data_IF_362677689311
#
_entry.id   IF_362677689311
#
_cell.length_a   1.000
_cell.length_b   1.000
_cell.length_c   1.000
_cell.angle_alpha   90.00
_cell.angle_beta   90.00
_cell.angle_gamma   90.00
#
_symmetry.space_group_name_H-M   'P 1'
#
loop_
_entity.id
_entity.type
_entity.pdbx_description
1 polymer ?
#
# COMPACT_ATOMS: atom_id res chain seq x y z
N UNK A 1 -1.95 -22.71 -4.22
CA UNK A 1 -3.17 -21.99 -4.41
C UNK A 1 -2.62 -20.72 -5.13
N UNK A 2 -2.95 -19.67 -6.10
CA UNK A 2 -2.57 -18.77 -6.28
C UNK A 2 -3.18 -17.41 -5.24
N UNK A 3 -2.27 -16.37 -5.04
CA UNK A 3 -2.40 -15.31 -4.85
C UNK A 3 -2.74 -14.18 -6.07
N UNK A 4 -3.82 -13.27 -5.09
CA UNK A 4 -4.23 -12.52 -5.75
C UNK A 4 -3.91 -10.79 -5.48
N UNK A 5 -3.29 -10.37 -5.57
CA UNK A 5 -2.94 -8.58 -5.58
C UNK A 5 -3.86 -6.93 -6.27
N UNK A 6 -4.83 -6.88 -6.01
CA UNK A 6 -5.30 -5.69 -6.00
C UNK A 6 -4.74 -4.43 -6.04
N UNK A 7 -4.66 -3.62 -6.82
CA UNK A 7 -3.31 -2.11 -6.79
C UNK A 7 -3.81 -0.95 -6.95
N UNK A 8 -3.95 -0.01 -6.67
CA UNK A 8 -3.61 1.57 -6.66
C UNK A 8 -5.58 1.58 -6.20
N UNK A 9 -5.86 0.88 -5.51
CA UNK A 9 -7.16 1.51 -4.17
C UNK A 9 -7.28 2.72 -4.01
N UNK A 10 -7.98 2.78 -3.71
CA UNK A 10 -8.21 4.98 -3.98
C UNK A 10 -9.11 5.43 -2.84
N UNK A 11 -10.34 4.14 -2.83
CA UNK A 11 -11.78 3.93 -2.04
C UNK A 11 -12.19 3.38 -1.21
N UNK A 12 -12.46 3.34 -0.06
CA UNK A 12 -13.19 2.11 0.67
C UNK A 12 -13.59 1.24 -0.26
N UNK A 13 -14.76 1.64 -1.18
CA UNK A 13 -16.04 0.80 -0.92
C UNK A 13 -15.07 -0.42 -2.30
N UNK A 14 -13.99 -0.05 -2.91
CA UNK A 14 -13.06 -0.73 -3.82
C UNK A 14 -12.56 -1.56 -3.12
N UNK A 15 -11.85 -1.13 -1.86
CA UNK A 15 -10.85 -2.26 -0.87
C UNK A 15 -11.83 -3.49 -0.41
N UNK A 16 -13.07 -3.14 -0.04
CA UNK A 16 -14.28 -3.75 0.52
C UNK A 16 -14.38 -4.84 -0.35
N UNK A 17 -14.76 -4.58 -1.47
CA UNK A 17 -15.33 -5.09 -2.81
C UNK A 17 -14.10 -5.84 -3.44
N UNK A 18 -13.18 -5.54 -2.98
CA UNK A 18 -11.54 -6.94 -3.61
C UNK A 18 -11.48 -7.94 -2.85
N UNK A 19 -11.70 -7.36 -1.06
CA UNK A 19 -11.94 -8.70 0.04
C UNK A 19 -12.18 -9.50 -0.03
N UNK A 20 -14.46 -8.75 -0.32
CA UNK A 20 -15.65 -9.76 -0.87
C UNK A 20 -15.20 -10.62 -2.10
N UNK A 21 -14.58 -10.37 -2.76
CA UNK A 21 -14.48 -11.01 -3.88
C UNK A 21 -12.76 -12.21 -3.89
N UNK A 22 -12.49 -12.25 -2.57
CA UNK A 22 -11.37 -13.05 -1.69
C UNK A 22 -10.21 -13.05 -2.82
N UNK A 23 -9.58 -11.04 -2.52
CA UNK A 23 -7.82 -10.90 -2.74
C UNK A 23 -7.54 -11.03 -1.64
N UNK A 24 -6.15 -11.70 -1.76
CA UNK A 24 -4.86 -12.00 -0.52
C UNK A 24 -3.99 -10.59 -0.30
N UNK A 25 -4.33 -9.43 -0.94
CA UNK A 25 -3.40 -8.27 -0.84
C UNK A 25 -4.22 -6.94 -1.67
N UNK A 26 -3.91 -5.62 -0.92
CA UNK A 26 -4.22 -4.66 -1.15
C UNK A 26 -3.44 -3.32 -1.53
N UNK A 27 -3.25 -2.75 -2.58
CA UNK A 27 -1.91 -1.79 -2.94
C UNK A 27 -2.53 -0.53 -2.79
N UNK A 28 -2.06 0.53 -2.21
CA UNK A 28 -1.72 1.68 -1.86
C UNK A 28 -1.00 2.44 -2.63
N UNK A 29 -1.34 3.54 -3.67
CA UNK A 29 0.53 4.18 -4.26
C UNK A 29 0.62 5.50 -3.45
N UNK A 30 1.81 5.88 -3.07
CA UNK A 30 2.35 7.00 -2.68
C UNK A 30 3.22 7.43 -3.75
N UNK A 31 2.83 7.37 -4.87
CA UNK A 31 3.47 8.56 -5.75
C UNK A 31 2.56 9.88 -6.45
N UNK A 32 3.07 10.87 -6.13
CA UNK A 32 1.67 11.98 -6.81
C UNK A 32 1.34 12.10 -8.07
N UNK A 33 2.25 11.60 -8.73
CA UNK A 33 2.53 11.76 -10.13
C UNK A 33 1.41 10.25 -11.05
N UNK A 34 0.78 9.67 -10.38
CA UNK A 34 0.33 8.31 -10.16
C UNK A 34 -1.22 8.78 -10.51
N UNK A 35 -2.11 8.66 -11.04
CA UNK A 35 -3.97 8.91 -11.36
C UNK A 35 -4.12 8.01 -10.35
N UNK A 36 -3.80 6.97 -9.66
CA UNK A 36 -4.05 6.47 -8.70
C UNK A 36 -3.42 6.56 -7.34
N UNK A 37 -2.65 7.80 -7.20
CA UNK A 37 -2.39 8.35 -5.84
C UNK A 37 -3.30 8.56 -4.85
N UNK A 38 -2.95 8.15 -3.74
CA UNK A 38 -3.72 8.08 -2.35
C UNK A 38 -3.09 8.93 -1.48
N UNK A 39 -3.50 9.63 -0.87
CA UNK A 39 -2.85 10.68 0.69
C UNK A 39 -2.86 9.46 1.72
N UNK A 40 -1.74 9.69 2.27
CA UNK A 40 -1.41 8.94 3.33
C UNK A 40 -2.25 8.83 4.42
N UNK A 41 -3.30 9.95 5.12
CA UNK A 41 -4.45 9.92 5.97
C UNK A 41 -5.40 8.99 5.25
N UNK A 42 -5.53 9.16 4.07
CA UNK A 42 -6.95 8.56 3.67
C UNK A 42 -6.35 7.34 3.42
N UNK A 43 -5.12 6.91 2.83
CA UNK A 43 -5.13 5.05 3.11
C UNK A 43 -4.72 4.22 4.13
N UNK A 44 -4.81 5.00 5.53
CA UNK A 44 -4.22 5.17 6.41
C UNK A 44 -5.73 4.61 7.12
N UNK A 45 -6.84 5.77 6.89
CA UNK A 45 -8.09 5.15 7.40
C UNK A 45 -8.83 4.43 6.69
N UNK A 46 -8.80 3.94 5.19
CA UNK A 46 -8.95 2.21 4.64
C UNK A 46 -8.23 1.20 5.06
N UNK A 47 -7.03 1.48 5.10
CA UNK A 47 -6.13 0.04 5.59
C UNK A 47 -6.26 -0.06 7.52
N UNK A 48 -6.89 0.88 7.78
CA UNK A 48 -7.17 1.07 9.59
C UNK A 48 -8.72 -0.60 9.45
N UNK A 49 -9.53 -0.46 9.01
CA UNK A 49 -10.86 -0.96 8.55
C UNK A 49 -10.36 -2.21 7.80
N UNK A 50 -9.17 -2.69 7.37
CA UNK A 50 -9.50 -3.73 6.51
C UNK A 50 -9.51 -5.06 7.65
N UNK A 51 -10.24 -6.25 7.18
CA UNK A 51 -10.16 -7.29 7.81
C UNK A 51 -8.74 -8.18 7.56
N UNK A 52 -8.01 -9.20 9.02
CA UNK A 52 -6.93 -10.24 8.38
C UNK A 52 -7.90 -11.09 7.62
N UNK A 53 -7.16 -11.91 6.76
CA UNK A 53 -5.74 -12.07 6.75
C UNK A 53 -5.17 -10.79 5.34
N UNK A 54 -5.72 -9.68 5.32
CA UNK A 54 -5.29 -9.52 3.88
C UNK A 54 -4.42 -8.39 3.95
N UNK A 55 -3.08 -8.83 3.06
CA UNK A 55 -1.91 -7.95 3.11
C UNK A 55 -1.81 -6.40 2.58
N UNK A 56 -1.83 -5.29 3.40
CA UNK A 56 -1.92 -3.96 2.90
C UNK A 56 -0.10 -3.47 2.25
N UNK A 57 -0.17 -3.62 1.27
CA UNK A 57 1.16 -2.81 0.48
C UNK A 57 1.04 -1.39 -0.23
N UNK A 58 1.81 -0.50 0.69
CA UNK A 58 2.47 0.20 0.41
C UNK A 58 3.29 0.32 -0.64
N UNK A 59 2.69 1.34 -1.97
CA UNK A 59 3.16 1.52 -3.14
C UNK A 59 4.27 2.66 -3.61
N UNK A 60 5.45 3.04 -3.18
CA UNK A 60 6.35 3.66 -3.78
C UNK A 60 7.22 2.96 -5.23
N UNK A 61 7.37 4.64 -5.41
CA UNK A 61 8.46 4.74 -6.58
C UNK A 61 9.52 5.96 -5.96
N UNK A 62 10.53 5.34 -6.30
CA UNK A 62 12.30 5.81 -6.06
C UNK A 62 11.73 6.35 -4.70
N UNK A 63 11.58 5.89 -3.56
CA UNK A 63 10.72 6.71 -2.41
C UNK A 63 12.26 7.00 -1.50
N UNK A 64 12.37 8.03 -1.25
CA UNK A 64 13.48 8.50 -0.24
C UNK A 64 13.51 7.73 1.36
N UNK A 65 14.49 7.84 2.25
CA UNK A 65 14.18 7.83 4.13
C UNK A 65 13.21 8.61 4.49
N UNK A 66 12.53 9.18 3.82
CA UNK A 66 11.46 10.31 4.94
C UNK A 66 10.83 9.72 4.75
N UNK A 67 10.35 9.57 3.51
CA UNK A 67 8.92 9.07 2.76
C UNK A 67 8.89 7.19 3.70
N UNK A 68 9.49 6.24 3.25
CA UNK A 68 9.80 5.21 3.97
C UNK A 68 9.53 5.30 5.24
N UNK A 69 10.38 6.14 6.25
CA UNK A 69 10.36 6.49 7.52
C UNK A 69 8.29 6.75 8.26
N UNK A 70 8.07 7.49 6.92
CA UNK A 70 6.32 8.17 7.60
C UNK A 70 5.87 6.78 7.17
N UNK A 71 6.01 6.04 6.10
CA UNK A 71 5.15 4.65 6.22
C UNK A 71 5.37 3.59 7.04
N UNK A 72 6.31 3.38 7.93
CA UNK A 72 7.00 2.26 8.44
C UNK A 72 5.68 2.98 9.60
N UNK A 73 6.10 4.59 10.43
CA UNK A 73 5.74 4.70 11.39
C UNK A 73 4.43 4.59 12.13
N UNK A 74 3.05 3.74 11.66
CA UNK A 74 1.81 3.93 11.83
C UNK A 74 1.45 2.38 11.60
N UNK A 75 2.15 1.22 11.35
CA UNK A 75 2.24 0.38 11.08
C UNK A 75 0.91 0.27 10.37
N UNK A 76 0.53 0.01 9.56
CA UNK A 76 -1.17 -0.17 8.71
C UNK A 76 -0.33 -0.82 7.65
N UNK A 77 1.03 -0.73 6.99
CA UNK A 77 1.05 -1.27 5.87
C UNK A 77 2.12 -2.86 6.55
N UNK A 78 1.65 -3.67 5.56
CA UNK A 78 2.66 -4.79 6.10
C UNK A 78 3.66 -5.15 5.14
N UNK A 79 3.66 -4.70 3.76
CA UNK A 79 4.75 -4.65 2.95
C UNK A 79 5.04 -3.41 2.16
N UNK A 80 6.37 -2.88 1.88
CA UNK A 80 6.55 -2.09 1.04
C UNK A 80 7.13 -2.27 -0.23
N UNK A 81 6.34 -1.75 -1.25
CA UNK A 81 6.75 -2.71 -2.53
C UNK A 81 7.46 -1.10 -3.16
N UNK A 82 8.98 -1.39 -3.47
CA UNK A 82 9.21 0.27 -4.43
C UNK A 82 9.19 -0.26 -5.93
N UNK A 83 8.61 0.33 -6.66
CA UNK A 83 8.85 0.61 -8.32
C UNK A 83 9.71 1.47 -8.43
N UNK A 84 10.74 1.00 -8.90
CA UNK A 84 12.27 1.59 -9.75
C UNK A 84 13.31 1.38 -9.03
N UNK A 85 13.97 2.48 -8.58
CA UNK A 85 15.54 2.52 -7.84
C UNK A 85 15.21 2.47 -6.42
N UNK A 86 16.19 2.05 -5.37
CA UNK A 86 16.06 1.99 -4.34
C UNK A 86 18.04 1.45 -4.10
N UNK A 87 18.72 2.35 -3.47
CA UNK A 87 20.02 2.07 -2.76
C UNK A 87 19.61 1.40 -1.45
N UNK A 88 21.20 0.36 -1.48
CA UNK A 88 20.89 -0.88 -0.56
C UNK A 88 20.62 -0.60 0.96
N UNK A 89 21.15 1.00 0.99
CA UNK A 89 21.13 1.43 2.63
C UNK A 89 19.32 1.65 3.07
N UNK A 90 18.81 1.57 1.72
CA UNK A 90 17.35 1.86 2.42
C UNK A 90 16.35 0.48 2.68
N UNK A 91 17.45 -0.98 2.41
CA UNK A 91 16.44 -1.84 2.38
C UNK A 91 16.90 -2.58 3.76
N UNK A 92 17.53 -2.37 5.01
CA UNK A 92 17.94 -3.17 6.53
C UNK A 92 16.53 -2.39 6.91
#
# INVERSE_FOLDING_TARGET
MLRIKVCGITRKIDAEKAVELGADALGFIFYPHSPRFIEPAVAAEIAAELPQPISRVAVCVNPDVAQIAGIRKDFLFDVLQIHGLITWEYLE
#
